data_IF_154983051897
#
_entry.id   IF_154983051897
#
_cell.length_a   1.000
_cell.length_b   1.000
_cell.length_c   1.000
_cell.angle_alpha   90.00
_cell.angle_beta   90.00
_cell.angle_gamma   90.00
#
_symmetry.space_group_name_H-M   'P 1'
#
loop_
_entity.id
_entity.type
_entity.pdbx_description
1 polymer ?
#
# COMPACT_ATOMS: atom_id res chain seq x y z
N UNK A 1 1.44 47.32 37.67
CA UNK A 1 2.63 46.40 37.18
C UNK A 1 2.29 45.49 36.29
N UNK A 2 2.50 45.62 34.77
CA UNK A 2 2.32 45.49 33.66
C UNK A 2 2.58 43.16 33.67
N UNK A 3 2.22 42.37 33.29
CA UNK A 3 2.98 41.59 32.07
C UNK A 3 1.40 41.25 31.17
N UNK A 4 1.52 41.05 30.01
CA UNK A 4 0.29 40.75 29.20
C UNK A 4 0.45 39.31 28.95
N UNK A 5 -0.39 38.85 28.82
CA UNK A 5 -0.93 37.14 28.49
C UNK A 5 -1.05 37.21 27.18
N UNK A 6 0.34 37.17 26.54
CA UNK A 6 0.58 36.51 24.60
C UNK A 6 -0.30 35.80 23.92
N UNK A 7 -0.90 36.57 23.39
CA UNK A 7 -1.80 35.64 22.89
C UNK A 7 -1.59 35.15 21.23
N UNK A 8 -0.83 34.09 21.78
CA UNK A 8 -0.53 32.71 20.37
C UNK A 8 -1.60 32.44 19.69
N UNK A 9 -1.64 33.44 18.52
CA UNK A 9 -2.40 32.63 17.48
C UNK A 9 -1.62 31.68 16.73
N UNK A 10 -1.78 30.21 17.00
CA UNK A 10 -1.92 29.56 16.27
C UNK A 10 -2.29 29.20 15.03
N UNK A 11 -1.55 29.56 14.09
CA UNK A 11 -2.05 29.42 12.46
C UNK A 11 -2.40 28.53 12.09
N UNK A 12 -3.46 28.05 11.93
CA UNK A 12 -4.27 26.33 11.51
C UNK A 12 -3.91 26.57 9.92
N UNK A 13 -3.06 25.92 9.57
CA UNK A 13 -2.51 25.48 8.47
C UNK A 13 -3.06 23.75 8.56
N UNK A 14 -4.48 24.42 7.37
CA UNK A 14 -5.70 23.06 7.27
C UNK A 14 -4.13 22.29 6.47
N UNK A 15 -3.75 21.10 6.88
CA UNK A 15 -3.45 20.07 6.54
C UNK A 15 -4.63 19.17 6.46
N UNK A 16 -5.33 19.02 5.24
CA UNK A 16 -6.13 17.95 5.21
C UNK A 16 -5.97 16.17 5.34
N UNK A 17 -5.64 16.06 6.66
CA UNK A 17 -5.67 14.57 6.88
C UNK A 17 -6.68 14.08 7.05
N UNK A 18 -6.82 13.07 5.77
CA UNK A 18 -7.55 12.44 5.77
C UNK A 18 -7.94 11.72 6.78
N UNK A 19 -8.69 11.58 7.97
CA UNK A 19 -8.65 10.83 9.12
C UNK A 19 -9.08 9.45 8.94
N UNK A 20 -7.93 8.37 8.27
CA UNK A 20 -7.85 7.34 8.36
C UNK A 20 -8.26 6.48 9.89
N UNK A 21 -9.37 5.61 10.16
CA UNK A 21 -9.82 5.24 11.11
C UNK A 21 -8.55 4.16 11.77
N UNK A 22 -7.88 4.82 13.14
CA UNK A 22 -6.51 4.50 13.16
C UNK A 22 -6.99 2.96 14.54
N UNK A 23 -6.79 1.95 14.37
CA UNK A 23 -7.16 0.67 15.11
C UNK A 23 -6.02 0.21 16.07
N UNK A 24 -5.99 0.45 17.63
CA UNK A 24 -5.03 0.61 18.62
C UNK A 24 -5.04 -1.30 18.36
N UNK A 25 -3.52 -2.20 18.56
CA UNK A 25 -3.73 -3.30 18.68
C UNK A 25 -2.60 -3.85 19.26
N UNK A 26 -2.71 -4.43 21.14
CA UNK A 26 -1.37 -4.52 21.25
C UNK A 26 -1.10 -5.95 21.28
N UNK A 27 0.17 -6.32 21.03
CA UNK A 27 1.02 -8.10 21.40
C UNK A 27 2.19 -8.03 21.92
N UNK A 28 1.60 -9.48 22.30
CA UNK A 28 2.82 -9.47 23.39
C UNK A 28 3.68 -10.18 22.40
N UNK A 29 5.22 -9.57 22.74
CA UNK A 29 6.30 -10.35 21.49
C UNK A 29 7.76 -10.72 22.33
N UNK A 30 7.97 -12.05 22.41
CA UNK A 30 9.26 -11.94 22.81
C UNK A 30 10.67 -11.30 22.73
N UNK A 31 11.18 -10.61 24.13
CA UNK A 31 11.80 -9.55 23.95
C UNK A 31 13.33 -9.76 22.63
N UNK A 32 13.82 -10.72 22.45
CA UNK A 32 14.43 -10.83 21.34
C UNK A 32 13.75 -10.42 19.94
N UNK A 33 12.75 -10.95 19.61
CA UNK A 33 12.07 -10.76 18.50
C UNK A 33 11.99 -9.15 18.82
N UNK A 34 11.65 -8.28 19.51
CA UNK A 34 11.28 -6.87 19.65
C UNK A 34 12.50 -6.44 19.39
N UNK A 35 13.84 -6.99 20.25
CA UNK A 35 15.23 -6.47 19.59
C UNK A 35 15.63 -6.28 18.16
N UNK A 36 15.57 -7.89 17.45
CA UNK A 36 15.65 -7.72 16.05
C UNK A 36 14.63 -7.10 15.02
N UNK A 37 13.44 -6.75 15.74
CA UNK A 37 12.42 -5.51 14.44
C UNK A 37 13.15 -4.64 15.04
N UNK A 38 13.74 -4.04 16.20
CA UNK A 38 13.94 -2.52 16.02
C UNK A 38 15.40 -2.55 15.13
N UNK A 39 16.38 -3.42 15.01
CA UNK A 39 17.47 -3.31 14.36
C UNK A 39 16.95 -3.17 13.08
N UNK A 40 16.03 -4.08 12.18
CA UNK A 40 15.75 -3.64 11.26
C UNK A 40 15.13 -2.83 10.72
N UNK A 41 13.66 -2.29 11.87
CA UNK A 41 13.63 -0.66 11.70
C UNK A 41 14.48 0.61 11.49
N UNK A 42 15.96 0.47 11.91
CA UNK A 42 16.94 1.33 12.54
C UNK A 42 17.51 1.30 10.89
N UNK A 43 17.55 -0.02 10.33
CA UNK A 43 18.65 -0.31 8.85
C UNK A 43 17.04 0.44 7.98
N UNK A 44 16.22 0.32 8.16
CA UNK A 44 15.40 1.19 7.20
C UNK A 44 14.88 2.44 7.44
N UNK A 45 15.81 3.12 8.62
CA UNK A 45 15.98 4.70 8.91
C UNK A 45 14.03 4.92 9.56
N UNK A 46 13.74 3.83 10.12
CA UNK A 46 12.31 4.29 10.50
C UNK A 46 12.25 3.98 12.07
N UNK A 47 11.31 4.44 13.03
CA UNK A 47 11.13 3.41 14.01
C UNK A 47 10.24 2.39 13.93
N UNK A 48 10.36 1.54 15.24
CA UNK A 48 9.55 0.42 15.61
C UNK A 48 8.24 0.77 14.72
N UNK A 49 7.12 1.37 14.78
CA UNK A 49 6.28 1.48 14.78
C UNK A 49 5.86 1.83 13.32
N UNK A 50 6.45 2.61 13.09
CA UNK A 50 6.53 3.02 11.32
C UNK A 50 6.63 1.51 10.38
N UNK A 51 7.61 1.25 11.09
CA UNK A 51 8.47 -0.48 10.58
C UNK A 51 7.02 -1.31 10.39
N UNK A 52 6.94 -1.57 11.49
CA UNK A 52 5.50 -2.35 11.79
C UNK A 52 4.12 -1.78 10.84
N UNK A 53 3.98 -1.02 11.13
CA UNK A 53 2.77 -0.21 10.21
C UNK A 53 2.96 -0.02 8.07
N UNK A 54 4.04 -0.47 8.03
CA UNK A 54 4.60 -0.54 6.65
C UNK A 54 4.70 -2.03 6.36
N UNK A 55 5.25 -2.80 7.26
CA UNK A 55 5.02 -4.24 7.10
C UNK A 55 3.72 -4.64 7.31
N UNK A 56 3.06 -4.41 7.59
CA UNK A 56 1.58 -5.08 7.92
C UNK A 56 0.95 -4.33 6.70
N UNK A 57 1.45 -3.23 6.55
CA UNK A 57 0.34 -2.50 4.90
C UNK A 57 0.80 -3.07 3.96
N UNK A 58 2.66 -3.87 3.95
CA UNK A 58 2.62 -4.41 2.78
C UNK A 58 1.76 -5.81 2.67
N UNK A 59 2.02 -6.34 3.59
CA UNK A 59 1.40 -7.92 3.73
C UNK A 59 0.19 -7.49 3.29
N UNK A 60 -0.69 -7.13 4.15
CA UNK A 60 -2.37 -6.83 3.93
C UNK A 60 -2.32 -6.33 1.59
N UNK A 61 -1.24 -5.92 1.44
CA UNK A 61 -1.25 -5.30 -0.07
C UNK A 61 -0.76 -6.33 -0.83
N UNK A 62 -0.23 -7.31 -0.42
CA UNK A 62 0.75 -8.57 -0.78
C UNK A 62 -0.21 -9.68 -1.15
N UNK A 63 -1.41 -9.84 -0.36
CA UNK A 63 -2.34 -10.42 -0.62
C UNK A 63 -3.04 -9.60 -1.99
N UNK A 64 -3.34 -9.29 -2.70
CA UNK A 64 -3.59 -8.38 -3.65
C UNK A 64 -2.90 -9.20 -5.16
N UNK A 65 -1.76 -10.13 -4.24
CA UNK A 65 -1.37 -11.29 -5.79
C UNK A 65 -2.23 -11.65 -6.09
N UNK A 66 -2.02 -11.80 -7.84
CA UNK A 66 -2.65 -12.54 -9.15
C UNK A 66 -4.11 -13.40 -8.08
N UNK A 67 -5.40 -12.92 -8.60
CA UNK A 67 -6.33 -13.88 -7.81
C UNK A 67 -6.67 -14.80 -8.85
N UNK A 68 -7.05 -16.27 -8.26
CA UNK A 68 -7.26 -17.31 -8.66
C UNK A 68 -8.21 -17.08 -9.81
N UNK A 69 -9.00 -16.39 -9.83
CA UNK A 69 -10.05 -15.53 -11.34
C UNK A 69 -8.82 -15.01 -12.48
N UNK A 70 -7.93 -14.23 -12.10
CA UNK A 70 -6.85 -13.69 -12.73
C UNK A 70 -5.83 -14.97 -13.48
N UNK A 71 -5.97 -15.85 -12.56
CA UNK A 71 -4.89 -17.51 -13.02
C UNK A 71 -5.78 -17.91 -14.20
N UNK A 72 -7.13 -18.45 -13.74
CA UNK A 72 -8.13 -19.29 -14.22
C UNK A 72 -8.54 -18.36 -15.65
N UNK A 73 -7.93 -16.83 -15.92
CA UNK A 73 -8.23 -16.35 -16.95
C UNK A 73 -6.82 -16.54 -17.92
N UNK A 74 -5.66 -16.82 -17.66
CA UNK A 74 -4.78 -16.71 -17.93
C UNK A 74 -4.65 -18.45 -18.64
N UNK A 75 -5.19 -19.05 -18.00
CA UNK A 75 -4.96 -20.71 -18.63
C UNK A 75 -6.03 -21.15 -19.41
N UNK A 76 -7.04 -20.14 -19.17
CA UNK A 76 -8.26 -19.94 -20.17
C UNK A 76 -7.64 -19.45 -21.91
N UNK A 77 -6.96 -18.39 -21.70
CA UNK A 77 -6.14 -17.91 -22.77
C UNK A 77 -4.92 -18.34 -23.30
N UNK A 78 -4.43 -19.67 -22.59
CA UNK A 78 -3.12 -20.03 -23.21
C UNK A 78 -3.92 -21.34 -23.64
N UNK A 79 -5.04 -22.52 -23.06
CA UNK A 79 -5.70 -23.22 -24.10
C UNK A 79 -6.23 -22.77 -25.56
N UNK A 80 -6.94 -21.44 -25.57
CA UNK A 80 -7.30 -20.81 -26.74
C UNK A 80 -6.29 -20.34 -27.63
N UNK A 81 -5.30 -20.24 -27.40
CA UNK A 81 -3.95 -20.26 -27.93
C UNK A 81 -3.29 -21.35 -28.80
N UNK A 82 -3.74 -22.12 -27.87
CA UNK A 82 -2.95 -23.32 -28.35
C UNK A 82 -4.03 -24.63 -29.49
N UNK A 83 -5.29 -23.98 -29.50
CA UNK A 83 -6.39 -24.27 -30.17
C UNK A 83 -5.98 -23.43 -31.25
N UNK A 84 -5.81 -22.42 -31.34
CA UNK A 84 -5.88 -21.41 -32.51
C UNK A 84 -6.82 -20.69 -32.86
N UNK A 85 -7.68 -20.69 -31.57
CA UNK A 85 -8.84 -19.75 -31.47
C UNK A 85 -8.84 -18.21 -30.99
N UNK A 86 -7.32 -17.33 -31.18
CA UNK A 86 -7.34 -16.63 -30.22
C UNK A 86 -7.31 -15.70 -31.76
N UNK A 87 -7.95 -14.74 -31.96
CA UNK A 87 -7.94 -13.53 -32.76
C UNK A 87 -6.69 -12.52 -32.27
N UNK A 88 -5.67 -11.81 -33.00
CA UNK A 88 -5.07 -10.92 -32.85
C UNK A 88 -5.59 -9.63 -33.19
N UNK A 89 -5.45 -8.41 -32.75
CA UNK A 89 -6.11 -7.80 -33.64
C UNK A 89 -4.92 -6.41 -34.09
N UNK A 90 -4.13 -5.89 -34.43
CA UNK A 90 -3.32 -5.02 -34.37
C UNK A 90 -3.50 -3.89 -34.02
N UNK A 91 -2.27 -3.92 -33.37
CA UNK A 91 -1.69 -2.53 -32.69
C UNK A 91 -2.24 -1.12 -33.14
N UNK A 92 -2.07 -1.21 -34.22
CA UNK A 92 -2.85 0.27 -35.31
C UNK A 92 -4.38 0.76 -35.20
N UNK A 93 -4.87 -0.71 -34.86
CA UNK A 93 -6.42 -1.06 -35.47
C UNK A 93 -7.22 -0.48 -34.10
N UNK A 94 -6.25 -0.89 -33.34
CA UNK A 94 -7.02 -0.70 -31.39
C UNK A 94 -6.39 0.53 -31.43
N UNK A 95 -5.58 1.53 -31.74
CA UNK A 95 -5.29 2.72 -31.51
C UNK A 95 -6.36 3.60 -32.21
N UNK A 96 -6.83 3.24 -33.65
CA UNK A 96 -7.62 4.02 -33.94
C UNK A 96 -9.07 4.01 -33.13
N UNK A 97 -9.52 3.28 -32.93
CA UNK A 97 -10.43 2.76 -32.17
C UNK A 97 -10.73 3.75 -30.62
N UNK A 98 -10.07 3.43 -29.96
CA UNK A 98 -9.71 4.38 -28.54
C UNK A 98 -8.94 5.54 -28.43
N UNK A 99 -8.18 6.23 -29.97
CA UNK A 99 -8.37 7.42 -30.21
C UNK A 99 -9.52 8.56 -29.13
N UNK A 100 -9.48 8.63 -28.23
CA UNK A 100 -10.19 9.84 -27.04
C UNK A 100 -9.57 11.32 -27.52
#
# INVERSE_FOLDING_TARGET
MHFGTVVIRIFTVKLSIMIKEKIRKEVTLDKQIVEKLKIQAMEDGRNLKNYLEKILTDKATEEFEITEGYIKMMDELMDKRAKGELNFTPWEEVKKKYKR
#
